data_IF_186380541045
#
_entry.id   IF_186380541045
#
_cell.length_a   1.000
_cell.length_b   1.000
_cell.length_c   1.000
_cell.angle_alpha   90.00
_cell.angle_beta   90.00
_cell.angle_gamma   90.00
#
_symmetry.space_group_name_H-M   'P 1'
#
loop_
_entity.id
_entity.type
_entity.pdbx_description
1 polymer ?
#
# COMPACT_ATOMS: atom_id res chain seq x y z
N UNK A 1 33.39 -52.69 55.66
CA UNK A 1 32.23 -51.40 56.40
C UNK A 1 31.32 -51.02 55.32
N UNK A 2 30.18 -51.26 55.54
CA UNK A 2 29.04 -50.72 54.83
C UNK A 2 28.93 -49.22 54.73
N UNK A 3 28.64 -48.58 53.95
CA UNK A 3 26.99 -48.21 53.47
C UNK A 3 27.51 -47.52 51.92
N UNK A 4 26.38 -47.96 51.02
CA UNK A 4 26.09 -47.07 49.91
C UNK A 4 25.08 -47.36 49.20
N UNK A 5 23.70 -46.91 49.53
CA UNK A 5 22.78 -47.07 49.19
C UNK A 5 22.31 -46.13 47.75
N UNK A 6 21.89 -46.48 46.40
CA UNK A 6 20.71 -46.65 45.70
C UNK A 6 20.24 -44.50 45.13
N UNK A 7 20.06 -44.70 43.66
CA UNK A 7 19.28 -43.59 43.07
C UNK A 7 19.58 -42.72 42.74
N UNK A 8 20.42 -42.17 41.33
CA UNK A 8 19.27 -42.06 40.42
C UNK A 8 18.06 -40.71 40.26
N UNK A 9 18.20 -40.13 39.09
CA UNK A 9 17.32 -39.29 38.64
C UNK A 9 17.52 -37.94 38.83
N UNK A 10 18.16 -37.15 37.97
CA UNK A 10 17.73 -35.73 37.30
C UNK A 10 17.65 -34.32 38.21
N UNK A 11 18.66 -33.77 38.29
CA UNK A 11 18.41 -32.55 37.90
C UNK A 11 17.36 -31.27 38.04
N UNK A 12 17.54 -30.78 39.71
CA UNK A 12 16.79 -29.54 40.24
C UNK A 12 16.87 -28.93 38.66
N UNK A 13 15.95 -27.99 38.27
CA UNK A 13 15.60 -27.00 38.19
C UNK A 13 13.80 -26.65 38.57
N UNK A 14 13.64 -25.74 39.77
CA UNK A 14 12.75 -24.92 40.66
C UNK A 14 12.40 -23.84 39.50
N UNK A 15 10.77 -23.60 39.80
CA UNK A 15 10.36 -22.08 39.50
C UNK A 15 9.01 -22.55 38.61
N UNK A 16 7.39 -22.68 38.81
CA UNK A 16 6.43 -22.03 38.51
C UNK A 16 6.76 -20.85 38.26
N UNK A 17 6.63 -20.31 36.58
CA UNK A 17 5.86 -18.72 36.28
C UNK A 17 5.46 -19.06 35.28
N UNK A 18 4.54 -18.17 35.76
CA UNK A 18 2.96 -17.78 34.48
C UNK A 18 3.48 -16.89 33.93
N UNK A 19 4.39 -16.65 32.21
CA UNK A 19 4.38 -15.56 31.79
C UNK A 19 3.58 -15.34 31.09
N UNK A 20 2.86 -14.51 31.62
CA UNK A 20 1.91 -14.33 30.39
C UNK A 20 1.75 -13.19 29.22
N UNK A 21 2.26 -14.12 28.11
CA UNK A 21 2.13 -13.90 26.34
C UNK A 21 1.31 -12.71 26.59
N UNK A 22 1.80 -11.31 27.06
CA UNK A 22 1.38 -9.85 26.95
C UNK A 22 1.85 -10.20 25.22
N UNK A 23 0.90 -10.40 24.12
CA UNK A 23 0.79 -10.16 22.98
C UNK A 23 0.82 -8.42 22.78
N UNK A 24 1.57 -7.58 22.57
CA UNK A 24 1.35 -6.56 22.82
C UNK A 24 0.91 -6.05 21.29
N UNK A 25 -0.52 -6.15 21.10
CA UNK A 25 -1.13 -5.48 19.52
C UNK A 25 -0.19 -4.44 19.86
N UNK A 26 0.47 -4.13 18.68
CA UNK A 26 1.14 -3.02 18.08
C UNK A 26 -0.75 -1.97 17.21
N UNK A 27 -0.43 -1.22 17.80
CA UNK A 27 -1.74 0.04 17.38
C UNK A 27 -1.75 -0.47 15.80
N UNK A 28 -3.06 -0.85 15.38
CA UNK A 28 -2.99 -0.78 14.10
C UNK A 28 -3.62 0.57 14.06
N UNK A 29 -2.43 1.76 13.80
CA UNK A 29 -2.79 3.15 13.98
C UNK A 29 -3.93 3.58 13.09
N UNK A 30 -4.62 3.99 13.56
CA UNK A 30 -5.99 4.18 12.98
C UNK A 30 -6.16 4.60 11.66
N UNK A 31 -7.14 3.88 10.71
CA UNK A 31 -7.48 3.91 9.61
C UNK A 31 -8.45 5.34 9.52
N UNK A 32 -7.59 6.77 9.88
CA UNK A 32 -8.07 7.79 9.34
C UNK A 32 -8.41 7.65 7.89
N UNK A 33 -9.68 8.55 7.71
CA UNK A 33 -9.79 8.79 6.11
C UNK A 33 -8.56 9.89 5.27
N UNK A 34 -7.39 9.10 5.23
CA UNK A 34 -6.16 10.09 5.16
C UNK A 34 -6.89 10.20 3.51
N UNK A 35 -7.30 11.71 3.49
CA UNK A 35 -7.44 12.00 2.10
C UNK A 35 -5.94 12.41 1.53
N UNK A 36 -5.94 11.65 0.41
CA UNK A 36 -4.15 11.81 -0.13
C UNK A 36 -3.84 13.61 -0.26
N UNK A 37 -2.62 13.21 0.47
CA UNK A 37 -2.05 14.41 0.47
C UNK A 37 -1.66 15.07 -1.05
N UNK A 38 -1.64 16.42 -0.94
CA UNK A 38 -1.37 16.92 -2.31
C UNK A 38 -0.19 16.22 -3.17
N UNK A 39 0.67 15.85 -2.53
CA UNK A 39 1.77 15.25 -3.24
C UNK A 39 1.12 13.66 -3.71
N UNK A 40 0.52 13.31 -3.39
CA UNK A 40 0.48 11.95 -3.54
C UNK A 40 -1.17 12.22 -4.48
N UNK A 41 -1.58 13.37 -4.79
CA UNK A 41 -2.57 13.48 -5.73
C UNK A 41 -1.53 14.06 -6.99
N UNK A 42 -0.64 14.42 -7.07
CA UNK A 42 0.50 15.19 -7.93
C UNK A 42 0.76 13.78 -8.39
N UNK A 43 2.10 12.90 -7.62
CA UNK A 43 2.02 11.22 -8.03
C UNK A 43 1.05 10.34 -8.64
N UNK A 44 -0.32 10.57 -7.91
CA UNK A 44 -0.99 10.07 -8.86
C UNK A 44 -1.51 10.19 -10.55
N UNK A 45 -1.31 11.84 -10.76
CA UNK A 45 -1.71 12.17 -12.04
C UNK A 45 -0.58 12.00 -12.69
N UNK A 46 0.81 12.16 -12.44
CA UNK A 46 2.22 11.44 -13.29
C UNK A 46 1.93 10.24 -13.52
N UNK A 47 1.43 9.58 -12.94
CA UNK A 47 1.03 7.99 -13.60
C UNK A 47 -0.11 7.77 -14.46
N UNK A 48 -1.00 8.77 -14.62
CA UNK A 48 -1.74 8.28 -15.13
C UNK A 48 -1.70 9.19 -16.51
N UNK A 49 -1.28 10.00 -16.68
CA UNK A 49 -0.98 10.77 -18.09
C UNK A 49 0.50 9.99 -18.48
N UNK A 50 0.78 9.84 -19.93
CA UNK A 50 1.82 8.94 -20.15
C UNK A 50 3.04 10.53 -20.16
N UNK A 51 4.37 9.98 -19.92
CA UNK A 51 5.29 10.90 -20.37
C UNK A 51 5.43 11.82 -19.26
N UNK A 52 5.19 11.82 -17.99
CA UNK A 52 4.92 12.83 -17.29
C UNK A 52 5.30 12.40 -16.04
N UNK A 53 6.42 11.42 -15.83
CA UNK A 53 7.20 11.11 -14.66
C UNK A 53 8.31 12.02 -14.30
N UNK A 54 8.45 12.68 -13.30
CA UNK A 54 9.21 13.71 -12.47
C UNK A 54 9.27 14.78 -13.30
N UNK A 55 8.05 15.37 -13.74
CA UNK A 55 7.74 16.50 -14.34
C UNK A 55 7.79 17.70 -13.62
N UNK A 56 7.94 18.72 -13.56
CA UNK A 56 7.74 20.17 -12.32
C UNK A 56 5.90 19.82 -12.73
N UNK A 57 5.55 20.84 -11.59
CA UNK A 57 3.96 20.92 -11.51
C UNK A 57 3.51 21.83 -12.53
N UNK A 58 4.13 22.75 -13.02
CA UNK A 58 3.63 23.39 -14.04
C UNK A 58 3.13 22.56 -15.72
N UNK A 59 4.41 21.92 -16.01
CA UNK A 59 4.49 21.53 -16.44
C UNK A 59 3.89 19.83 -16.94
N UNK A 60 3.36 19.45 -15.84
CA UNK A 60 2.45 18.70 -15.57
C UNK A 60 0.95 18.96 -15.73
N UNK A 61 0.44 19.85 -15.87
CA UNK A 61 -0.36 20.56 -15.47
C UNK A 61 -0.78 20.96 -16.81
N UNK A 62 -0.16 21.36 -17.90
CA UNK A 62 -0.09 21.58 -19.36
C UNK A 62 -0.07 20.62 -20.09
N UNK A 63 0.56 18.96 -19.56
CA UNK A 63 0.57 17.94 -20.20
C UNK A 63 -0.65 17.44 -20.09
N UNK A 64 -1.73 17.47 -18.80
CA UNK A 64 -2.65 16.94 -18.03
C UNK A 64 -3.77 17.37 -18.82
N UNK A 65 -3.64 18.87 -19.22
CA UNK A 65 -4.71 19.33 -20.34
C UNK A 65 -4.50 19.29 -21.76
N UNK A 66 -3.61 19.02 -22.46
CA UNK A 66 -3.23 18.53 -23.93
C UNK A 66 -3.93 16.82 -23.57
N UNK A 67 -3.73 16.31 -22.79
CA UNK A 67 -4.07 14.69 -22.77
C UNK A 67 -5.43 14.37 -22.47
N UNK A 68 -5.98 15.38 -21.62
CA UNK A 68 -7.46 15.47 -21.88
C UNK A 68 -7.89 15.67 -23.25
N UNK A 69 -7.77 16.76 -23.85
CA UNK A 69 -8.11 17.49 -24.72
C UNK A 69 -8.42 16.36 -25.59
N UNK A 70 -7.13 15.89 -26.03
CA UNK A 70 -7.32 14.72 -26.44
C UNK A 70 -7.76 13.41 -26.72
N UNK A 71 -8.04 13.12 -25.75
CA UNK A 71 -9.10 11.78 -25.22
C UNK A 71 -10.48 12.48 -25.40
N UNK A 72 -10.48 13.79 -25.64
CA UNK A 72 -12.24 14.10 -25.75
C UNK A 72 -12.38 14.18 -27.21
N UNK A 73 -10.88 14.55 -27.80
CA UNK A 73 -11.34 14.34 -29.81
C UNK A 73 -11.33 12.85 -30.09
N UNK A 74 -10.23 12.19 -29.26
CA UNK A 74 -10.41 10.52 -29.84
C UNK A 74 -11.94 10.31 -29.67
N UNK A 75 -12.28 10.18 -28.39
CA UNK A 75 -13.84 9.77 -28.38
C UNK A 75 -14.78 10.38 -29.38
N UNK A 76 -14.78 11.73 -29.21
CA UNK A 76 -15.78 12.43 -30.09
C UNK A 76 -15.67 12.37 -31.50
N UNK A 77 -14.47 11.64 -32.17
CA UNK A 77 -14.07 11.39 -33.33
C UNK A 77 -14.79 10.10 -33.45
N UNK A 78 -14.61 9.29 -32.21
CA UNK A 78 -14.50 7.40 -32.94
C UNK A 78 -16.74 7.80 -32.84
N UNK A 79 -17.21 8.69 -31.64
CA UNK A 79 -18.26 8.51 -31.68
C UNK A 79 -19.30 9.17 -33.51
N UNK A 80 -18.94 10.17 -33.83
CA UNK A 80 -18.89 10.95 -34.84
C UNK A 80 -18.63 9.50 -36.19
N UNK A 81 -18.03 9.00 -36.20
CA UNK A 81 -17.41 7.92 -37.32
C UNK A 81 -18.60 6.92 -36.90
N UNK A 82 -19.13 6.37 -35.74
CA UNK A 82 -19.85 5.37 -35.36
C UNK A 82 -21.29 5.81 -36.06
N UNK A 83 -21.69 7.22 -35.31
CA UNK A 83 -23.04 7.66 -36.37
C UNK A 83 -23.27 7.83 -37.70
N UNK A 84 -21.91 7.92 -38.43
CA UNK A 84 -22.09 7.96 -39.85
C UNK A 84 -21.93 6.93 -40.67
N UNK A 85 -20.95 5.60 -40.19
CA UNK A 85 -21.35 4.73 -40.71
C UNK A 85 -22.00 3.37 -39.84
N UNK A 86 -23.07 3.90 -38.59
CA UNK A 86 -23.98 3.48 -38.34
C UNK A 86 -25.44 2.95 -39.08
N UNK A 87 -25.82 1.95 -39.37
CA UNK A 87 -27.12 1.60 -39.88
C UNK A 87 -28.42 2.21 -39.24
#
# INVERSE_FOLDING_TARGET
MRTGFSSHRRERLLCVGRRKRRVVMAPLVGRKTIRPSIEGRLKKLQRIVPGCQELDVDALFQRTADYILALELQVSTLKSLILSFGP
#
